data_IF_517707089497
#
_entry.id   IF_517707089497
#
_cell.length_a   1.000
_cell.length_b   1.000
_cell.length_c   1.000
_cell.angle_alpha   90.00
_cell.angle_beta   90.00
_cell.angle_gamma   90.00
#
_symmetry.space_group_name_H-M   'P 1'
#
loop_
_entity.id
_entity.type
_entity.pdbx_description
1 polymer ?
#
# COMPACT_ATOMS: atom_id res chain seq x y z
N UNK A 1 5.10 17.61 -1.73
CA UNK A 1 3.81 17.06 -1.56
C UNK A 1 2.85 17.05 -1.01
N UNK A 2 1.81 17.74 -2.11
CA UNK A 2 0.69 18.07 -1.31
C UNK A 2 -0.51 17.67 -0.69
N UNK A 3 -0.79 17.34 0.76
CA UNK A 3 -1.21 16.76 1.71
C UNK A 3 -2.23 15.94 1.21
N UNK A 4 -3.26 16.35 0.80
CA UNK A 4 -3.92 15.63 -0.17
C UNK A 4 -3.64 14.36 -1.26
N UNK A 5 -2.56 14.83 -1.76
CA UNK A 5 -2.38 13.48 -2.47
C UNK A 5 -1.65 12.82 -1.35
N UNK A 6 -0.76 12.98 -0.55
CA UNK A 6 -0.48 11.49 0.60
C UNK A 6 -2.18 11.41 1.56
N UNK A 7 -2.89 11.87 1.49
CA UNK A 7 -3.37 11.28 1.81
C UNK A 7 -4.51 10.13 1.17
N UNK A 8 -4.54 10.63 0.01
CA UNK A 8 -5.11 9.39 -0.92
C UNK A 8 -4.31 8.32 -1.45
N UNK A 9 -2.92 8.38 -1.04
CA UNK A 9 -2.25 7.58 -1.43
C UNK A 9 -2.38 6.37 -0.09
N UNK A 10 -2.74 7.29 1.20
CA UNK A 10 -2.40 6.14 2.09
C UNK A 10 -4.00 5.59 2.16
N UNK A 11 -5.15 5.91 1.96
CA UNK A 11 -5.83 5.43 1.68
C UNK A 11 -6.01 3.97 0.91
N UNK A 12 -5.67 4.77 -0.45
CA UNK A 12 -5.01 3.13 -1.53
C UNK A 12 -4.21 2.27 -0.74
N UNK A 13 -3.26 2.35 0.02
CA UNK A 13 -1.95 1.94 0.38
C UNK A 13 -2.79 0.82 1.48
N UNK A 14 -3.49 1.45 2.44
CA UNK A 14 -4.34 0.81 3.49
C UNK A 14 -5.70 -0.54 2.57
N UNK A 15 -6.31 0.24 1.76
CA UNK A 15 -7.40 -0.81 0.96
C UNK A 15 -6.64 -1.78 0.23
N UNK A 16 -5.64 -1.49 -0.08
CA UNK A 16 -5.04 -2.92 -1.38
C UNK A 16 -4.01 -3.71 -0.41
N UNK A 17 -3.50 -3.33 1.05
CA UNK A 17 -3.02 -4.05 2.25
C UNK A 17 -4.36 -5.26 2.63
N UNK A 18 -5.41 -4.34 2.87
CA UNK A 18 -6.51 -5.17 3.59
C UNK A 18 -7.38 -5.85 2.51
N UNK A 19 -6.89 -6.26 1.41
CA UNK A 19 -7.78 -6.83 0.54
C UNK A 19 -6.74 -7.86 -0.56
N UNK A 20 -5.59 -7.47 -0.42
CA UNK A 20 -4.26 -9.07 -1.23
C UNK A 20 -3.54 -9.56 0.10
N UNK A 21 -3.34 -10.78 -0.08
CA UNK A 21 -2.78 -11.28 0.78
C UNK A 21 -1.47 -11.23 0.61
N UNK A 22 -0.98 -11.45 -0.95
CA UNK A 22 0.19 -11.47 -1.64
C UNK A 22 1.03 -10.50 -1.81
N UNK A 23 2.43 -10.34 -1.45
CA UNK A 23 3.04 -8.80 -1.24
C UNK A 23 3.56 -8.44 -2.69
N UNK A 24 3.76 -9.23 -3.50
CA UNK A 24 4.02 -9.18 -5.14
C UNK A 24 2.82 -8.58 -5.73
N UNK A 25 1.53 -9.18 -5.69
CA UNK A 25 0.36 -8.06 -5.95
C UNK A 25 -0.24 -7.17 -5.59
N UNK A 26 0.45 -6.65 -3.91
CA UNK A 26 -0.08 -5.65 -3.51
C UNK A 26 1.19 -4.82 -4.04
N UNK A 27 1.97 -5.04 -3.77
CA UNK A 27 3.47 -3.89 -5.06
C UNK A 27 2.75 -3.04 -6.32
N UNK A 28 2.60 -4.31 -7.09
CA UNK A 28 1.83 -4.25 -8.25
C UNK A 28 0.85 -3.49 -8.38
N UNK A 29 0.39 -3.35 -7.63
CA UNK A 29 -1.13 -2.46 -7.54
C UNK A 29 -0.63 -1.08 -6.76
N UNK A 30 0.06 -1.14 -6.51
CA UNK A 30 0.71 0.56 -5.60
C UNK A 30 1.14 1.10 -6.92
N UNK A 31 1.64 0.09 -7.97
CA UNK A 31 2.90 1.01 -8.81
C UNK A 31 1.95 1.20 -10.13
N UNK A 32 0.21 1.47 -10.08
CA UNK A 32 -0.37 2.04 -11.22
C UNK A 32 0.24 3.32 -11.53
N UNK A 33 -0.16 3.05 -13.12
CA UNK A 33 -0.25 4.32 -13.62
C UNK A 33 -0.28 6.11 -13.04
N UNK A 34 -1.60 5.63 -12.08
CA UNK A 34 -1.91 6.80 -11.52
C UNK A 34 -1.69 7.31 -10.35
N UNK A 35 -0.70 6.38 -9.77
CA UNK A 35 0.55 7.35 -8.43
C UNK A 35 1.33 8.16 -8.88
N UNK A 36 1.43 9.13 -8.03
CA UNK A 36 2.92 10.08 -8.42
C UNK A 36 4.04 9.45 -7.91
N UNK A 37 5.01 9.77 -9.26
CA UNK A 37 6.57 9.32 -9.47
C UNK A 37 7.06 9.17 -7.58
N UNK A 38 7.02 10.16 -6.69
CA UNK A 38 7.36 10.42 -5.32
C UNK A 38 7.42 9.22 -4.61
N UNK A 39 5.86 8.46 -4.86
CA UNK A 39 5.14 7.71 -3.69
C UNK A 39 5.93 6.44 -4.77
N UNK A 40 5.63 6.24 -6.19
CA UNK A 40 6.64 4.21 -6.43
C UNK A 40 7.99 4.42 -6.45
N UNK A 41 8.73 5.77 -6.22
CA UNK A 41 9.98 5.98 -5.70
C UNK A 41 9.93 4.98 -4.36
N UNK A 42 9.20 5.39 -3.38
CA UNK A 42 9.04 5.03 -1.86
C UNK A 42 8.29 3.69 -1.81
N UNK A 43 7.47 3.46 -2.23
CA UNK A 43 6.86 1.61 -2.83
C UNK A 43 8.33 1.04 -3.20
N UNK A 44 9.11 1.68 -4.23
CA UNK A 44 10.17 0.89 -4.49
C UNK A 44 11.01 0.67 -3.65
N UNK A 45 11.14 0.99 -2.07
CA UNK A 45 12.28 1.06 -1.05
C UNK A 45 11.87 0.03 -0.57
N UNK A 46 10.12 -0.54 -0.46
CA UNK A 46 10.11 -1.88 0.35
C UNK A 46 10.30 -3.12 0.17
N UNK A 47 10.41 -3.77 1.18
CA UNK A 47 10.59 -5.65 1.24
C UNK A 47 9.34 -6.12 0.85
N UNK A 48 9.40 -7.14 -0.05
CA UNK A 48 7.80 -7.63 -0.48
C UNK A 48 8.07 -8.80 0.86
N UNK A 49 8.37 -9.04 1.57
CA UNK A 49 7.72 -10.23 3.10
C UNK A 49 7.17 -8.89 4.20
N UNK A 50 7.82 -7.91 4.13
CA UNK A 50 7.26 -7.06 4.95
C UNK A 50 6.13 -6.25 4.59
N UNK A 51 5.39 -6.45 3.29
CA UNK A 51 4.54 -6.11 2.65
C UNK A 51 3.20 -7.34 2.77
N UNK A 52 3.52 -8.49 2.83
CA UNK A 52 3.14 -9.33 3.12
C UNK A 52 2.52 -9.95 4.57
N UNK A 53 3.39 -9.15 5.44
CA UNK A 53 3.14 -9.39 6.97
C UNK A 53 2.51 -8.29 7.29
N UNK A 54 2.38 -7.16 6.90
CA UNK A 54 1.32 -5.66 7.08
C UNK A 54 0.16 -6.17 6.24
N UNK A 55 0.05 -6.75 5.10
CA UNK A 55 -1.45 -7.19 4.73
C UNK A 55 -1.69 -8.04 5.88
N UNK A 56 -1.27 -8.92 6.43
CA UNK A 56 -2.00 -9.79 7.26
C UNK A 56 -2.07 -9.46 8.92
N UNK A 57 -1.72 -8.23 8.92
CA UNK A 57 -1.96 -7.55 10.12
C UNK A 57 -3.08 -6.60 10.17
N UNK A 58 -3.44 -5.83 9.00
CA UNK A 58 -4.10 -4.98 8.54
C UNK A 58 -5.89 -6.30 8.57
N UNK A 59 -5.68 -7.16 7.62
CA UNK A 59 -6.77 -8.26 8.04
C UNK A 59 -6.64 -8.79 9.83
N UNK A 60 -5.92 -9.00 10.68
CA UNK A 60 -6.24 -9.45 11.67
C UNK A 60 -6.61 -8.26 12.75
N UNK A 61 -6.06 -6.85 12.42
CA UNK A 61 -6.31 -5.78 13.48
C UNK A 61 -6.62 -4.56 12.98
N UNK A 62 -6.75 -4.64 11.34
CA UNK A 62 -7.44 -3.43 11.10
C UNK A 62 -8.70 -3.26 10.22
N UNK A 63 -9.54 -3.68 10.74
CA UNK A 63 -10.81 -4.01 10.56
C UNK A 63 -11.43 -2.31 11.23
N UNK A 64 -11.92 -1.74 10.79
CA UNK A 64 -12.19 -0.56 10.64
C UNK A 64 -13.78 -1.33 10.97
N UNK A 65 -13.89 -0.45 12.31
CA UNK A 65 -15.28 -0.55 13.34
C UNK A 65 -16.33 0.71 12.63
#
# INVERSE_FOLDING_TARGET
MQERELAAFQDHLLETLFTSSDGETVLEQLQDSSVPQPMIDYIETFDPRMVEVAAELLKKWGQRS
#
